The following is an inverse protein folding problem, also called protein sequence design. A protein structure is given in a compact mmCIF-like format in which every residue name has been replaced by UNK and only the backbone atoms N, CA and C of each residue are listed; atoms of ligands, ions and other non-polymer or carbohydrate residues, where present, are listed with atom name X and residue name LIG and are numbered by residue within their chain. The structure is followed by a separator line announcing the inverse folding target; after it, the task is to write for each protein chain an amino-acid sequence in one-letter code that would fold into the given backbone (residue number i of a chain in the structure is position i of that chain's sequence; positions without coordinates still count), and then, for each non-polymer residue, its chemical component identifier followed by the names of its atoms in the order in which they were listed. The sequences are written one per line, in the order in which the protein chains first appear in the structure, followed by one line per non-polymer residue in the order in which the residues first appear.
data_IF_722628938854
#
_entry.id   IF_722628938854
#
_cell.length_a   1.000
_cell.length_b   1.000
_cell.length_c   1.000
_cell.angle_alpha   90.00
_cell.angle_beta   90.00
_cell.angle_gamma   90.00
#
_symmetry.space_group_name_H-M   'P 1'
#
loop_
_entity.id
_entity.type
_entity.pdbx_description
1 polymer ?
#
# COMPACT_ATOMS: atom_id res chain seq x y z
N UNK A 1 -10.59 -7.39 -7.72
CA UNK A 1 -9.30 -7.02 -7.61
C UNK A 1 -8.27 -7.35 -6.07
N UNK A 2 -7.05 -7.25 -6.57
CA UNK A 2 -5.84 -8.40 -5.60
C UNK A 2 -6.55 -9.52 -4.78
N UNK A 3 -5.94 -10.70 -5.62
CA UNK A 3 -6.17 -11.91 -5.04
C UNK A 3 -5.53 -12.58 -4.18
N UNK A 4 -5.32 -14.05 -3.47
CA UNK A 4 -4.39 -13.85 -2.78
C UNK A 4 -3.69 -14.79 -3.52
N UNK A 5 -3.74 -15.12 -4.83
CA UNK A 5 -2.73 -15.50 -5.83
C UNK A 5 -1.57 -14.38 -5.99
N UNK A 6 -2.08 -13.32 -6.76
CA UNK A 6 -1.16 -11.85 -6.67
C UNK A 6 -0.56 -11.84 -5.00
N UNK A 7 -1.10 -11.81 -4.49
CA UNK A 7 -0.36 -11.55 -2.82
C UNK A 7 1.29 -12.73 -2.55
N UNK A 8 0.44 -13.82 -3.12
CA UNK A 8 1.41 -15.15 -2.68
C UNK A 8 2.57 -14.78 -3.85
N UNK A 9 2.38 -14.21 -4.83
CA UNK A 9 3.06 -13.99 -6.08
C UNK A 9 3.85 -13.00 -5.67
N UNK A 10 3.58 -11.41 -5.55
CA UNK A 10 4.44 -10.69 -4.91
C UNK A 10 5.28 -10.93 -3.55
N UNK A 11 4.90 -11.83 -2.71
CA UNK A 11 5.66 -12.36 -1.53
C UNK A 11 6.94 -13.30 -1.86
N UNK A 12 6.59 -13.95 -2.88
CA UNK A 12 7.12 -14.84 -3.42
C UNK A 12 8.38 -13.91 -4.28
N UNK A 13 8.15 -13.49 -4.98
CA UNK A 13 9.24 -12.49 -6.10
C UNK A 13 9.85 -11.29 -5.22
N UNK A 14 8.98 -10.73 -4.15
CA UNK A 14 9.90 -9.45 -3.52
C UNK A 14 11.38 -10.36 -2.68
N UNK A 15 11.10 -11.35 -1.86
CA UNK A 15 11.73 -12.27 -1.00
C UNK A 15 12.83 -12.61 -2.27
N UNK A 16 12.61 -13.41 -3.25
CA UNK A 16 13.59 -13.95 -4.39
C UNK A 16 14.37 -12.78 -4.39
N UNK A 17 13.89 -11.66 -4.77
CA UNK A 17 14.88 -10.04 -5.28
C UNK A 17 15.59 -9.82 -4.23
N UNK A 18 15.47 -10.08 -2.99
CA UNK A 18 15.79 -9.05 -1.78
C UNK A 18 17.07 -10.31 -1.10
N UNK A 19 16.63 -11.37 -1.83
CA UNK A 19 17.62 -12.58 -0.89
C UNK A 19 19.04 -11.92 -2.17
N UNK A 20 18.42 -11.92 -3.43
CA UNK A 20 19.22 -11.52 -4.28
C UNK A 20 20.28 -10.32 -4.02
N UNK A 21 19.47 -9.10 -3.72
CA UNK A 21 20.12 -8.14 -3.47
C UNK A 21 21.16 -8.39 -2.22
N UNK A 22 21.00 -9.22 -1.16
CA UNK A 22 21.65 -9.78 0.11
C UNK A 22 23.23 -10.51 -0.46
N UNK A 23 22.57 -11.53 -1.48
CA UNK A 23 23.79 -12.73 -2.10
C UNK A 23 24.81 -11.45 -2.55
N UNK A 24 23.70 -10.45 -3.15
CA UNK A 24 25.26 -9.78 -3.90
C UNK A 24 25.69 -8.74 -3.81
N UNK A 25 25.96 -8.02 -1.76
CA UNK A 25 26.11 -7.25 -1.32
C UNK A 25 25.42 -5.94 -1.54
N UNK A 26 24.44 -5.85 -2.21
CA UNK A 26 23.92 -4.64 -3.21
C UNK A 26 22.85 -3.91 -1.67
N UNK A 27 23.39 -2.84 -1.25
CA UNK A 27 22.67 -2.30 -0.21
C UNK A 27 21.21 -1.17 -0.86
N UNK A 28 20.16 -1.58 -0.13
CA UNK A 28 18.97 -0.78 -1.06
C UNK A 28 17.99 0.30 -0.13
N UNK A 29 17.76 0.91 -0.61
CA UNK A 29 17.00 2.29 0.83
C UNK A 29 15.52 1.44 0.66
N UNK A 30 15.02 1.75 1.97
CA UNK A 30 13.49 1.76 2.05
C UNK A 30 13.17 2.30 0.91
N UNK A 31 13.04 3.67 0.33
CA UNK A 31 12.50 4.25 -0.83
C UNK A 31 12.36 3.08 -2.26
N UNK A 32 14.16 2.60 -2.77
CA UNK A 32 14.21 1.65 -3.81
C UNK A 32 13.63 0.18 -3.71
N UNK A 33 13.50 -0.38 -2.31
CA UNK A 33 12.59 -1.26 -2.64
C UNK A 33 11.38 -0.93 -2.34
N UNK A 34 10.50 -0.03 -1.85
CA UNK A 34 9.36 0.42 -2.18
C UNK A 34 8.88 0.43 -3.81
N UNK A 35 9.61 1.08 -4.76
CA UNK A 35 9.75 1.37 -5.56
C UNK A 35 9.81 -0.29 -6.55
N UNK A 36 10.72 -0.99 -6.41
CA UNK A 36 11.08 -2.40 -6.41
C UNK A 36 9.43 -3.42 -6.29
N UNK A 37 8.95 -3.53 -4.82
CA UNK A 37 7.59 -4.05 -4.37
C UNK A 37 6.54 -3.21 -5.45
N UNK A 38 6.42 -2.03 -5.76
CA UNK A 38 5.59 -1.31 -6.34
C UNK A 38 5.44 -1.93 -8.28
N UNK A 39 6.73 -2.26 -8.76
CA UNK A 39 6.62 -3.09 -10.00
C UNK A 39 6.76 -4.33 -10.37
N UNK A 40 7.17 -4.91 -8.92
CA UNK A 40 6.40 -6.36 -8.34
C UNK A 40 5.14 -6.51 -8.39
N UNK A 41 4.49 -5.74 -7.41
CA UNK A 41 3.21 -6.12 -8.00
C UNK A 41 2.15 -5.70 -9.12
N UNK A 42 2.65 -5.06 -9.57
CA UNK A 42 2.49 -4.47 -11.00
C UNK A 42 2.29 -5.43 -11.88
N UNK A 43 3.43 -6.27 -12.11
CA UNK A 43 4.04 -7.56 -12.86
C UNK A 43 2.95 -8.59 -12.60
N UNK A 44 3.20 -8.81 -10.86
CA UNK A 44 1.64 -9.63 -10.30
C UNK A 44 0.38 -9.60 -10.44
N UNK A 45 -0.11 -8.75 -10.87
CA UNK A 45 -1.59 -8.06 -11.50
C UNK A 45 -1.60 -7.96 -12.81
N UNK A 46 -0.55 -7.47 -13.43
CA UNK A 46 -0.35 -8.39 -15.35
C UNK A 46 -0.71 -9.59 -15.70
N UNK A 47 0.07 -10.21 -14.71
CA UNK A 47 0.25 -11.70 -15.16
C UNK A 47 -0.84 -12.28 -15.14
N UNK A 48 -1.79 -12.49 -13.82
CA UNK A 48 -2.71 -12.89 -12.97
C UNK A 48 -4.61 -12.73 -13.13
N UNK A 49 -4.70 -11.10 -13.38
CA UNK A 49 -5.63 -10.73 -13.32
C UNK A 49 -5.74 -10.38 -14.98
N UNK A 50 -7.00 -10.91 -15.59
CA UNK A 50 -7.20 -10.51 -16.88
C UNK A 50 -7.51 -8.94 -17.05
N UNK A 51 -7.48 -8.58 -18.70
CA UNK A 51 -7.63 -7.06 -18.76
C UNK A 51 -6.60 -6.06 -17.71
N UNK A 52 -5.78 -6.61 -16.65
CA UNK A 52 -4.57 -5.94 -16.18
C UNK A 52 -3.78 -5.97 -17.02
N UNK A 53 -2.84 -4.54 -17.39
CA UNK A 53 -1.66 -4.20 -18.01
C UNK A 53 -0.60 -2.94 -16.88
N UNK A 54 0.09 -3.56 -16.94
CA UNK A 54 1.32 -2.37 -16.63
C UNK A 54 1.73 -1.72 -17.49
N UNK A 55 1.58 -0.62 -17.96
CA UNK A 55 2.02 0.34 -18.94
C UNK A 55 3.36 0.21 -18.35
N UNK A 56 4.55 0.08 -19.15
CA UNK A 56 5.77 0.62 -18.56
C UNK A 56 6.47 1.92 -19.43
N UNK A 57 5.40 3.15 -19.63
CA UNK A 57 6.13 4.59 -19.60
C UNK A 57 5.52 5.56 -18.85
N UNK A 58 6.17 6.56 -18.57
CA UNK A 58 5.81 7.08 -17.10
C UNK A 58 4.73 8.21 -16.78
N UNK A 59 4.08 8.47 -18.03
CA UNK A 59 2.91 8.98 -18.38
C UNK A 59 1.63 8.28 -17.94
N UNK A 60 2.00 7.09 -17.74
CA UNK A 60 0.76 5.88 -18.08
C UNK A 60 0.39 6.00 -16.44
N UNK A 61 -0.62 5.25 -15.56
CA UNK A 61 -1.12 4.71 -14.49
C UNK A 61 -0.13 3.40 -14.35
N UNK A 62 0.00 2.96 -13.02
CA UNK A 62 0.31 2.12 -12.71
C UNK A 62 0.24 0.70 -13.41
N UNK A 63 -0.82 0.43 -13.18
CA UNK A 63 -2.10 -0.52 -14.05
C UNK A 63 -3.35 0.36 -14.86
N UNK A 64 -3.76 -0.39 -15.79
CA UNK A 64 -4.77 -0.24 -16.48
C UNK A 64 -5.56 -1.51 -16.06
N UNK A 65 -6.45 -1.71 -15.35
CA UNK A 65 -7.46 -2.65 -15.17
C UNK A 65 -8.56 -2.96 -16.38
N UNK A 66 -9.12 -3.36 -17.00
CA UNK A 66 -9.96 -3.46 -17.90
C UNK A 66 -10.30 -1.91 -18.48
N UNK A 67 -8.89 -1.00 -19.25
CA UNK A 67 -8.56 0.08 -19.32
C UNK A 67 -9.20 0.98 -18.18
N UNK A 68 -9.60 0.94 -17.64
CA UNK A 68 -9.42 2.22 -15.87
C UNK A 68 -8.31 2.15 -15.54
N UNK A 69 -7.80 3.61 -15.29
CA UNK A 69 -6.47 3.67 -14.51
C UNK A 69 -6.43 3.12 -12.83
N UNK A 70 -5.42 2.26 -12.94
CA UNK A 70 -5.08 2.01 -11.56
C UNK A 70 -3.52 2.72 -10.86
N UNK A 71 -3.76 3.21 -9.80
CA UNK A 71 -2.27 3.61 -8.84
C UNK A 71 -1.60 3.26 -7.95
N UNK A 72 -0.63 2.75 -7.80
CA UNK A 72 0.11 1.85 -6.67
C UNK A 72 0.85 2.70 -6.29
N UNK A 73 0.39 3.32 -4.65
CA UNK A 73 1.27 3.70 -3.98
C UNK A 73 1.54 2.95 -2.28
N UNK A 74 3.28 2.56 -3.20
CA UNK A 74 4.09 1.53 -1.65
C UNK A 74 4.69 2.52 -0.49
N UNK A 75 4.79 2.25 0.52
CA UNK A 75 5.79 2.72 1.85
C UNK A 75 6.02 1.35 2.50
N UNK A 76 7.06 1.70 3.57
CA UNK A 76 7.66 1.07 4.27
C UNK A 76 7.28 1.98 5.99
N UNK A 77 6.48 2.83 5.98
CA UNK A 77 5.80 3.08 6.84
C UNK A 77 4.09 3.23 7.25
N UNK A 78 3.48 3.76 7.51
CA UNK A 78 2.48 4.50 7.42
C UNK A 78 1.52 5.08 7.14
N UNK A 79 2.36 5.87 6.08
CA UNK A 79 2.13 7.08 5.16
C UNK A 79 2.38 7.24 4.11
N UNK A 80 1.34 7.22 3.03
CA UNK A 80 1.81 7.15 1.48
C UNK A 80 1.67 8.51 0.78
N UNK A 81 2.45 8.56 0.06
CA UNK A 81 3.00 10.01 -0.65
C UNK A 81 2.14 9.87 -2.20
N UNK A 82 2.23 11.04 -2.64
CA UNK A 82 1.63 11.13 -4.10
C UNK A 82 2.28 12.62 -4.45
N UNK A 83 3.06 12.33 -5.93
CA UNK A 83 3.18 13.74 -6.53
C UNK A 83 1.65 14.88 -5.99
N UNK A 84 2.07 16.31 -6.20
CA UNK A 84 1.25 17.32 -5.54
C UNK A 84 0.50 17.87 -7.27
N UNK A 85 0.43 17.65 -8.21
CA UNK A 85 0.10 18.35 -9.75
C UNK A 85 -0.44 17.01 -10.71
N UNK A 86 0.09 16.00 -10.22
CA UNK A 86 -0.13 14.72 -11.33
C UNK A 86 -1.20 13.91 -10.53
N UNK A 87 -2.54 14.13 -10.75
CA UNK A 87 -3.15 12.94 -9.41
C UNK A 87 -4.15 12.77 -10.68
N UNK A 88 -4.40 11.77 -11.42
CA UNK A 88 -5.42 11.11 -11.89
C UNK A 88 -6.18 10.57 -10.84
N UNK A 89 -7.75 11.06 -11.60
CA UNK A 89 -9.02 10.72 -10.52
C UNK A 89 -9.37 8.97 -10.72
N UNK A 90 -9.39 8.19 -9.92
CA UNK A 90 -9.26 6.60 -10.06
C UNK A 90 -9.17 6.27 -8.71
N UNK A 91 -8.67 4.40 -9.35
CA UNK A 91 -8.96 3.57 -8.15
C UNK A 91 -7.18 3.51 -7.31
N UNK A 92 -7.49 3.74 -6.61
CA UNK A 92 -5.30 3.59 -5.51
C UNK A 92 -5.50 2.11 -5.06
N UNK A 93 -4.48 1.15 -4.91
CA UNK A 93 -3.96 0.65 -3.92
C UNK A 93 -3.39 1.15 -3.14
N UNK A 94 -2.91 0.99 -1.75
CA UNK A 94 -1.83 1.45 -0.38
C UNK A 94 -1.95 -0.07 -0.15
N UNK A 95 0.07 0.06 -0.75
CA UNK A 95 0.76 -1.05 0.20
C UNK A 95 1.76 -0.38 1.27
N UNK A 96 1.86 -1.12 1.95
CA UNK A 96 2.54 -1.19 3.36
C UNK A 96 3.34 -2.43 3.64
N UNK A 97 4.60 -2.32 3.77
CA UNK A 97 5.02 -3.46 3.79
C UNK A 97 6.42 -3.70 5.07
N UNK A 98 6.42 -4.96 5.59
CA UNK A 98 8.10 -4.51 6.53
C UNK A 98 8.61 -6.30 6.04
N UNK A 99 9.73 -6.29 6.45
CA UNK A 99 10.25 -7.01 6.06
C UNK A 99 10.91 -8.35 7.63
N UNK A 100 10.92 -9.57 7.46
CA UNK A 100 11.62 -10.55 8.36
C UNK A 100 12.83 -10.36 8.42
N UNK A 101 13.32 -11.23 9.42
CA UNK A 101 15.23 -11.43 9.09
C UNK A 101 15.50 -12.40 7.97
N UNK A 102 14.84 -12.96 7.54
CA UNK A 102 14.76 -13.80 6.39
C UNK A 102 14.36 -13.13 5.18
N UNK A 103 13.80 -11.98 4.90
CA UNK A 103 12.99 -11.24 4.22
C UNK A 103 12.09 -11.71 3.86
N UNK A 104 11.35 -12.58 4.21
CA UNK A 104 10.01 -12.63 4.03
C UNK A 104 8.99 -11.71 4.38
N UNK A 105 8.42 -11.10 3.03
CA UNK A 105 7.60 -9.92 3.43
C UNK A 105 6.07 -10.29 4.16
N UNK A 106 5.69 -8.86 4.90
CA UNK A 106 4.55 -9.11 5.05
C UNK A 106 4.10 -7.82 4.81
N UNK A 107 2.33 -7.77 4.26
CA UNK A 107 1.79 -6.75 3.30
C UNK A 107 0.55 -6.75 4.28
N UNK A 108 0.59 -5.03 4.35
CA UNK A 108 -1.03 -4.16 4.25
C UNK A 108 -1.22 -4.14 3.00
N UNK A 109 -2.30 -3.95 2.52
CA UNK A 109 -3.10 -3.63 1.21
C UNK A 109 -4.26 -3.45 1.24
N UNK A 110 -4.52 -2.08 1.00
CA UNK A 110 -6.25 -1.57 0.80
C UNK A 110 -6.28 -1.22 -0.74
N UNK A 111 -7.28 -0.74 -0.92
CA UNK A 111 -8.25 0.18 -2.07
C UNK A 111 -8.95 0.82 -1.79
N UNK A 112 -9.10 2.19 -2.49
CA UNK A 112 -10.42 2.70 -2.82
C UNK A 112 -10.31 3.50 -4.32
N UNK A 113 -11.91 3.80 -4.62
CA UNK A 113 -11.50 5.24 -5.63
C UNK A 113 -11.64 6.72 -4.64
N UNK A 114 -10.24 7.13 -5.31
CA UNK A 114 -10.06 9.06 -5.16
C UNK A 114 -10.77 9.65 -5.91
N UNK A 115 -10.69 10.98 -5.61
CA UNK A 115 -11.25 12.04 -6.38
C UNK A 115 -9.71 12.81 -6.06
N UNK A 116 -9.50 13.78 -7.00
CA UNK A 116 -8.41 14.60 -7.03
C UNK A 116 -8.14 15.76 -5.72
N UNK A 117 -9.33 16.21 -4.95
CA UNK A 117 -9.47 16.61 -3.79
C UNK A 117 -9.18 15.53 -2.32
N UNK A 118 -9.23 13.62 -2.69
CA UNK A 118 -9.24 13.55 -1.18
C UNK A 118 -7.86 13.51 -0.90
N UNK A 119 -6.69 13.85 -1.63
CA UNK A 119 -5.24 14.45 -0.94
C UNK A 119 -4.77 15.78 -0.17
N UNK A 120 -4.13 15.53 0.99
CA UNK A 120 -3.72 16.41 1.59
C UNK A 120 -2.47 17.34 1.06
N UNK A 121 -2.44 18.32 0.70
CA UNK A 121 -0.95 18.95 -0.02
C UNK A 121 -0.35 19.32 1.71
N UNK A 122 0.97 19.17 1.27
CA UNK A 122 2.04 19.03 2.45
C UNK A 122 2.19 20.37 2.82
N UNK A 123 1.89 20.54 4.10
CA UNK A 123 2.37 22.04 4.93
C UNK A 123 3.14 22.49 4.90
N UNK A 124 4.58 21.91 4.61
CA UNK A 124 5.92 21.94 4.58
C UNK A 124 6.21 22.79 3.47
N UNK A 125 6.93 24.38 3.90
CA UNK A 125 7.75 25.12 2.54
C UNK A 125 9.05 24.00 1.53
N UNK A 126 9.35 23.09 2.36
CA UNK A 126 10.56 22.50 1.49
C UNK A 126 10.01 21.44 0.92
N UNK A 127 8.92 20.88 1.34
CA UNK A 127 8.16 19.46 0.22
C UNK A 127 7.13 19.60 -0.32
N UNK A 128 6.70 18.85 -1.48
CA UNK A 128 5.65 19.70 -2.56
C UNK A 128 4.28 18.22 -2.23
N UNK A 129 5.03 17.43 -1.78
CA UNK A 129 4.00 16.11 -1.86
C UNK A 129 2.36 15.97 -1.29
N UNK A 130 1.86 15.53 -1.61
CA UNK A 130 0.66 15.53 -0.98
C UNK A 130 0.89 14.02 -0.32
N UNK A 131 -0.10 13.69 1.09
CA UNK A 131 -0.10 12.97 1.61
C UNK A 131 -1.53 12.47 1.84
N UNK A 132 -1.63 10.90 2.28
CA UNK A 132 -2.60 9.47 2.76
C UNK A 132 -2.43 9.67 3.85
N UNK A 133 -2.91 9.57 5.24
CA UNK A 133 -2.46 9.00 5.96
C UNK A 133 -3.43 7.95 6.93
N UNK A 134 -2.77 7.09 7.71
CA UNK A 134 -3.52 5.60 8.31
C UNK A 134 -4.62 6.83 9.46
N UNK A 135 -4.91 7.85 10.11
CA UNK A 135 -5.92 8.26 10.71
C UNK A 135 -6.76 8.78 9.76
N UNK A 136 -6.97 8.87 8.44
CA UNK A 136 -7.78 9.46 7.78
C UNK A 136 -8.42 8.25 6.81
N UNK A 137 -7.41 7.01 6.34
CA UNK A 137 -7.63 5.68 6.01
C UNK A 137 -8.91 4.85 7.10
N UNK A 138 -8.43 4.88 8.26
CA UNK A 138 -9.17 4.47 9.42
C UNK A 138 -10.60 5.16 9.80
N UNK A 139 -10.94 6.71 9.54
CA UNK A 139 -11.87 7.26 9.72
C UNK A 139 -13.20 7.20 8.99
N UNK A 140 -12.55 6.55 7.28
CA UNK A 140 -13.24 6.51 6.25
C UNK A 140 -13.11 4.79 6.08
N UNK A 141 -12.80 3.67 7.17
CA UNK A 141 -12.38 2.38 6.83
C UNK A 141 -13.25 1.56 6.31
N UNK A 142 -14.65 1.93 6.31
CA UNK A 142 -16.23 1.48 6.01
C UNK A 142 -15.72 1.30 4.04
N UNK A 143 -15.15 2.53 3.83
CA UNK A 143 -15.64 2.86 2.17
C UNK A 143 -14.20 2.27 1.62
N UNK A 144 -13.67 1.24 2.21
CA UNK A 144 -12.30 1.06 2.06
C UNK A 144 -12.34 -0.73 1.70
N UNK A 145 -12.16 -1.10 0.72
CA UNK A 145 -11.85 -2.32 0.87
C UNK A 145 -10.32 -2.53 0.77
N UNK A 146 -10.22 -3.94 1.36
CA UNK A 146 -9.00 -4.37 2.62
C UNK A 146 -8.16 -6.01 1.73
N UNK A 147 -7.48 -6.17 1.48
CA UNK A 147 -7.41 -6.91 0.68
C UNK A 147 -6.09 -8.38 1.17
N UNK A 148 -5.38 -7.54 2.21
CA UNK A 148 -4.50 -8.35 3.68
C UNK A 148 -4.60 -7.12 4.34
N UNK A 149 -3.90 -7.74 5.34
CA UNK A 149 -3.90 -7.16 6.79
C UNK A 149 -5.64 -6.02 7.29
N UNK A 150 -5.30 -5.51 8.55
CA UNK A 150 -6.15 -4.90 8.89
C UNK A 150 -5.92 -3.32 10.19
N UNK A 151 -6.52 -2.48 10.47
CA UNK A 151 -6.29 -1.31 11.21
C UNK A 151 -7.11 -1.56 12.65
N UNK A 152 -6.05 -1.52 13.78
CA UNK A 152 -6.16 -1.14 14.79
C UNK A 152 -6.14 0.16 15.92
N UNK A 153 -7.05 0.57 16.01
CA UNK A 153 -7.22 1.46 17.34
C UNK A 153 -6.72 1.95 18.42
N UNK A 154 -6.13 2.17 19.08
CA UNK A 154 -5.53 2.54 20.61
C UNK A 154 -5.60 3.45 20.48
N UNK A 155 -5.24 3.62 22.18
CA UNK A 155 -5.33 4.83 23.06
C UNK A 155 -3.85 4.83 23.40
N UNK A 156 -3.00 6.22 23.22
CA UNK A 156 -1.32 6.14 24.21
C UNK A 156 -1.95 7.28 25.08
N UNK A 157 -2.27 7.03 26.10
CA UNK A 157 -2.63 8.27 26.93
C UNK A 157 -4.31 8.43 26.08
N UNK A 158 -4.25 10.11 26.40
CA UNK A 158 -5.47 10.74 26.21
C UNK A 158 -5.28 10.98 23.96
N UNK A 159 -3.96 10.43 23.85
CA UNK A 159 -4.56 10.49 22.44
C UNK A 159 -4.89 9.39 21.39
N UNK A 160 -5.87 9.38 21.00
CA UNK A 160 -6.19 7.48 19.86
C UNK A 160 -4.83 8.13 18.74
N UNK A 161 -4.39 6.42 19.07
CA UNK A 161 -3.48 6.31 17.88
C UNK A 161 -4.14 5.00 16.98
N UNK A 162 -3.41 5.15 15.67
CA UNK A 162 -3.87 3.53 14.80
C UNK A 162 -2.76 2.85 14.53
N UNK A 163 -2.57 1.43 14.43
CA UNK A 163 -1.63 0.76 13.63
C UNK A 163 -2.08 -0.43 12.96
N UNK A 164 -1.21 -0.48 11.75
CA UNK A 164 -0.93 -1.21 10.70
C UNK A 164 -0.65 -2.79 10.84
N UNK A 165 -1.67 -3.62 10.52
CA UNK A 165 -0.94 -4.78 10.54
C UNK A 165 -0.89 -5.54 9.26
N UNK A 166 0.16 -6.19 9.11
CA UNK A 166 0.19 -6.84 8.20
C UNK A 166 -0.04 -8.23 7.48
N UNK A 167 -0.31 -8.79 9.03
CA UNK A 167 -0.81 -10.45 8.86
C UNK A 167 -2.43 -10.36 8.58
N UNK A 168 -2.26 -11.90 8.65
CA UNK A 168 -3.95 -12.47 8.73
C UNK A 168 -4.76 -11.75 9.86
N UNK A 169 -5.94 -11.15 10.10
CA UNK A 169 -6.96 -11.24 10.86
C UNK A 169 -7.13 -12.40 12.06
N UNK A 170 -6.52 -11.93 12.66
CA UNK A 170 -6.64 -13.65 13.90
C UNK A 170 -8.35 -13.00 14.44
N UNK A 171 -9.78 -13.52 14.21
CA UNK A 171 -10.69 -13.61 14.43
C UNK A 171 -11.35 -12.40 15.57
N UNK A 172 -10.69 -12.95 16.73
CA UNK A 172 -10.80 -12.26 17.81
C UNK A 172 -10.41 -10.96 17.65
N UNK A 173 -9.74 -10.30 16.95
CA UNK A 173 -10.12 -8.55 17.32
C UNK A 173 -11.29 -7.87 16.79
N UNK A 174 -12.10 -8.05 15.63
CA UNK A 174 -13.54 -7.48 15.08
C UNK A 174 -14.55 -7.15 15.94
N UNK A 175 -14.47 -7.43 17.55
CA UNK A 175 -15.51 -7.04 18.57
C UNK A 175 -15.04 -6.60 19.59
N UNK A 176 -13.85 -6.21 19.92
CA UNK A 176 -13.63 -5.74 21.42
C UNK A 176 -12.97 -4.15 21.12
N UNK A 177 -14.01 -2.81 20.40
CA UNK A 177 -14.57 -2.11 21.64
C UNK A 177 -15.75 -1.65 20.94
N UNK A 178 -16.98 -1.59 21.10
CA UNK A 178 -17.77 -1.25 20.98
C UNK A 178 -17.72 0.61 21.10
N UNK A 179 -18.01 1.46 20.20
CA UNK A 179 -17.79 3.25 19.86
C UNK A 179 -18.23 3.09 21.85
N UNK A 180 -17.50 4.08 22.68
CA UNK A 180 -17.72 5.13 23.59
C UNK A 180 -19.22 5.79 23.18
N UNK A 181 -20.28 5.48 24.17
CA UNK A 181 -21.47 6.38 23.88
C UNK A 181 -21.15 7.96 24.05
#
# INVERSE_FOLDING_TARGET
MITEQVIERLTYDTKTLFDFYDKMNLFKTKKQKSEDISGLLENAMADLIEGAVAPKIDSEPDIRLHGEPVEIKTTSGECWFSGTYSKREGYFIFLSWQLNKDNTPTFFICGKDLKKDAWKPSTSDSYYATTYDKKRLYKNRRDWTFYKGYLEAYDRGKQQCIKLHTGELEQEFLWETSPPE
#
